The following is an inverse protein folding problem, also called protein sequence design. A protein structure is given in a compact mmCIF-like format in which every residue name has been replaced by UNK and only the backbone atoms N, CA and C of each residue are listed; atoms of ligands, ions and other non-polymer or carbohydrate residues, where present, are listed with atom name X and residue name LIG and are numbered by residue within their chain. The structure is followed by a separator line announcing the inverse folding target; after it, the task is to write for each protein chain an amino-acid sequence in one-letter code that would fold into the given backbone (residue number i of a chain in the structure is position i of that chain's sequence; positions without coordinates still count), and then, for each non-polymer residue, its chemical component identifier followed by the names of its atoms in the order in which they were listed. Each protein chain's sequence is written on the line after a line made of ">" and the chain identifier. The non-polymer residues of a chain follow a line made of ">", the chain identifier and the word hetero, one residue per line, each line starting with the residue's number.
data_IF_993200047011
#
_entry.id   IF_993200047011
#
_cell.length_a   1.000
_cell.length_b   1.000
_cell.length_c   1.000
_cell.angle_alpha   90.00
_cell.angle_beta   90.00
_cell.angle_gamma   90.00
#
_symmetry.space_group_name_H-M   'P 1'
#
loop_
_entity.id
_entity.type
_entity.pdbx_description
1 polymer ?
#
# COMPACT_ATOMS: atom_id res chain seq x y z
N UNK A 1 4.87 12.18 22.24
CA UNK A 1 4.06 12.75 21.03
C UNK A 1 4.93 12.02 19.88
N UNK A 2 4.44 11.25 19.03
CA UNK A 2 4.87 10.22 18.26
C UNK A 2 4.57 11.27 17.00
N UNK A 3 5.92 12.01 16.48
CA UNK A 3 5.22 12.40 15.42
C UNK A 3 6.53 11.81 13.98
N UNK A 4 6.53 10.81 14.29
CA UNK A 4 7.05 9.89 12.55
C UNK A 4 6.35 10.31 12.31
N UNK A 5 6.27 10.52 10.52
CA UNK A 5 5.95 10.51 9.46
C UNK A 5 6.50 9.80 8.19
N UNK A 6 5.34 9.24 7.41
CA UNK A 6 5.72 8.39 6.54
C UNK A 6 5.16 9.30 5.12
N UNK A 7 6.00 9.34 4.62
CA UNK A 7 5.27 9.91 2.92
C UNK A 7 4.81 8.64 2.32
N UNK A 8 4.10 9.34 1.31
CA UNK A 8 3.43 8.44 -0.02
C UNK A 8 4.53 8.07 -0.62
N UNK A 9 4.20 6.94 -1.34
CA UNK A 9 4.86 5.93 -1.86
C UNK A 9 5.42 6.61 -3.69
N UNK A 10 6.43 6.58 -4.07
CA UNK A 10 7.11 7.26 -5.38
C UNK A 10 7.78 5.87 -6.41
N UNK A 11 8.43 6.24 -7.41
CA UNK A 11 9.02 5.13 -7.71
C UNK A 11 10.33 5.97 -8.06
N UNK A 12 11.34 5.52 -7.32
CA UNK A 12 13.37 5.77 -7.72
C UNK A 12 13.19 6.64 -8.94
N UNK A 13 14.03 7.38 -9.24
CA UNK A 13 14.09 7.84 -10.88
C UNK A 13 15.31 6.52 -10.90
N UNK A 14 15.68 5.81 -10.18
CA UNK A 14 16.67 4.78 -10.66
C UNK A 14 16.03 3.82 -11.37
N UNK A 15 17.10 2.77 -12.40
CA UNK A 15 17.22 2.44 -13.18
C UNK A 15 15.93 1.35 -13.04
N UNK A 16 15.75 0.60 -11.73
CA UNK A 16 15.22 -0.33 -11.23
C UNK A 16 13.80 -0.46 -11.15
N UNK A 17 13.43 0.68 -11.01
CA UNK A 17 11.80 0.94 -10.70
C UNK A 17 11.38 0.96 -9.46
N UNK A 18 12.42 0.89 -8.48
CA UNK A 18 12.26 0.34 -7.34
C UNK A 18 11.35 1.56 -6.73
N UNK A 19 9.95 0.96 -5.62
CA UNK A 19 9.03 1.65 -4.75
C UNK A 19 9.27 2.43 -3.46
N UNK A 20 9.66 3.71 -3.18
CA UNK A 20 10.06 3.98 -2.02
C UNK A 20 9.10 4.93 -1.20
N UNK A 21 9.16 4.99 -0.08
CA UNK A 21 8.55 6.39 0.53
C UNK A 21 9.50 6.93 1.84
N UNK A 22 9.87 7.86 2.54
CA UNK A 22 10.82 8.51 2.75
C UNK A 22 10.08 8.74 4.53
N UNK A 23 10.64 8.04 5.00
CA UNK A 23 10.22 8.00 6.98
C UNK A 23 11.18 9.08 7.74
N UNK A 24 10.51 10.17 8.48
CA UNK A 24 11.46 11.09 9.01
C UNK A 24 10.62 11.33 10.36
N UNK A 25 11.68 11.09 11.35
CA UNK A 25 11.74 11.14 12.81
C UNK A 25 12.21 12.52 13.50
N UNK A 26 11.38 13.36 14.32
CA UNK A 26 12.28 13.99 14.90
C UNK A 26 12.97 13.87 15.84
N UNK A 27 14.60 14.39 16.05
CA UNK A 27 15.28 14.46 17.50
C UNK A 27 15.04 15.56 17.85
N UNK A 28 15.56 14.98 19.34
CA UNK A 28 14.72 16.17 20.31
C UNK A 28 15.87 16.61 21.00
N UNK A 29 16.09 18.05 21.48
CA UNK A 29 17.43 18.31 22.30
C UNK A 29 17.39 17.71 23.42
N UNK A 30 18.59 17.26 23.49
CA UNK A 30 19.13 16.41 25.77
C UNK A 30 18.47 17.61 26.37
N UNK A 31 18.70 18.91 25.72
CA UNK A 31 18.68 20.04 27.28
C UNK A 31 17.38 20.25 27.26
N UNK A 32 15.93 19.91 26.57
CA UNK A 32 14.79 20.22 26.47
C UNK A 32 14.17 19.02 25.30
N UNK A 33 12.93 18.21 25.93
CA UNK A 33 12.47 17.15 25.24
C UNK A 33 11.36 17.51 23.76
N UNK A 34 11.11 18.98 24.04
CA UNK A 34 10.13 19.37 23.35
C UNK A 34 10.39 20.78 22.02
N UNK A 35 12.24 21.11 22.42
CA UNK A 35 12.65 21.30 21.22
C UNK A 35 12.90 20.67 20.03
N UNK A 36 12.74 20.62 18.80
CA UNK A 36 13.08 19.48 18.17
C UNK A 36 14.60 20.15 17.56
N UNK A 37 15.60 19.17 17.74
CA UNK A 37 16.83 19.63 17.47
C UNK A 37 17.44 18.97 15.82
N UNK A 38 16.24 18.43 15.54
CA UNK A 38 16.88 18.13 14.02
C UNK A 38 15.72 17.07 13.22
N UNK A 39 15.73 16.67 12.01
CA UNK A 39 14.88 15.30 11.85
C UNK A 39 16.01 14.31 11.35
N UNK A 40 15.71 13.09 11.93
CA UNK A 40 16.45 11.84 10.99
C UNK A 40 15.56 11.49 9.95
N UNK A 41 15.86 11.48 8.69
CA UNK A 41 15.16 10.85 7.60
C UNK A 41 15.53 9.48 6.96
N UNK A 42 14.70 8.26 6.35
CA UNK A 42 15.27 7.51 5.69
C UNK A 42 14.46 7.29 4.47
N UNK A 43 14.97 6.67 3.60
CA UNK A 43 13.95 6.17 2.39
C UNK A 43 13.66 4.80 2.66
N UNK A 44 12.63 3.94 2.66
CA UNK A 44 12.35 2.49 2.60
C UNK A 44 12.16 2.31 1.31
N UNK A 45 12.74 0.79 0.82
CA UNK A 45 12.30 0.22 -0.51
C UNK A 45 11.22 -0.71 0.24
N UNK A 46 10.12 -0.53 -0.41
CA UNK A 46 9.29 -1.63 -0.19
C UNK A 46 9.22 -2.72 -1.58
N UNK A 47 9.80 -3.23 -1.95
CA UNK A 47 10.41 -4.52 -2.67
C UNK A 47 10.16 -5.74 -2.02
N UNK A 48 11.14 -5.36 -0.91
CA UNK A 48 10.72 -6.60 -0.26
C UNK A 48 9.74 -7.16 0.05
N UNK A 49 8.28 -6.41 0.44
CA UNK A 49 6.76 -6.53 0.65
C UNK A 49 6.19 -7.02 -0.42
N UNK A 50 6.67 -6.71 -1.98
CA UNK A 50 6.72 -7.87 -2.92
C UNK A 50 6.67 -9.38 -2.93
N UNK A 51 7.81 -9.42 -2.65
CA UNK A 51 8.65 -11.03 -2.15
C UNK A 51 7.41 -11.81 -1.21
N UNK A 52 6.76 -10.78 0.13
CA UNK A 52 6.23 -11.46 1.14
C UNK A 52 5.29 -11.38 0.30
N UNK A 53 4.55 -10.80 -0.36
CA UNK A 53 3.11 -11.15 -0.71
C UNK A 53 3.06 -12.86 -1.71
N UNK A 54 4.00 -12.50 -2.52
CA UNK A 54 4.26 -13.53 -3.35
C UNK A 54 4.41 -14.62 -2.78
N UNK A 55 5.06 -14.86 -1.90
CA UNK A 55 5.14 -15.97 -0.78
C UNK A 55 3.76 -16.48 -0.22
N UNK A 56 2.62 -15.80 -0.15
CA UNK A 56 1.32 -16.31 0.71
C UNK A 56 0.97 -17.24 -0.37
N UNK A 57 0.37 -17.86 0.10
CA UNK A 57 -0.29 -19.08 -0.55
C UNK A 57 -1.50 -19.02 -0.92
N UNK A 58 -1.84 -18.37 -1.67
CA UNK A 58 -3.32 -17.95 -2.38
C UNK A 58 -3.90 -18.91 -3.37
N UNK A 59 -2.84 -20.69 -3.38
CA UNK A 59 -3.56 -21.57 -4.02
C UNK A 59 -4.97 -21.70 -3.60
N UNK A 60 -5.78 -21.82 -2.37
CA UNK A 60 -6.73 -21.94 -1.49
C UNK A 60 -7.71 -21.45 -1.88
N UNK A 61 -7.20 -20.09 -2.51
CA UNK A 61 -8.64 -19.52 -2.97
C UNK A 61 -8.43 -19.29 -4.33
N UNK A 62 -7.49 -18.57 -5.25
CA UNK A 62 -7.90 -18.96 -6.85
C UNK A 62 -6.86 -18.81 -7.35
N UNK A 63 -5.89 -19.32 -8.47
CA UNK A 63 -5.36 -18.33 -9.15
C UNK A 63 -5.05 -17.21 -9.60
N UNK A 64 -6.74 -16.76 -9.82
CA UNK A 64 -6.62 -15.20 -10.01
C UNK A 64 -6.98 -14.21 -9.20
N UNK A 65 -6.44 -14.79 -7.65
CA UNK A 65 -6.63 -13.84 -6.96
C UNK A 65 -5.46 -13.19 -6.41
N UNK A 66 -5.55 -12.11 -6.35
CA UNK A 66 -4.14 -10.67 -6.15
C UNK A 66 -4.29 -9.72 -4.98
N UNK A 67 -3.10 -9.81 -4.16
CA UNK A 67 -3.17 -8.81 -2.76
C UNK A 67 -2.30 -7.69 -3.61
N UNK A 68 -2.76 -6.54 -3.35
CA UNK A 68 -2.14 -4.82 -3.50
C UNK A 68 -2.00 -4.66 -2.07
N UNK A 69 -0.62 -3.71 -1.82
CA UNK A 69 -1.08 -2.91 -1.19
C UNK A 69 -0.88 -1.67 -1.14
N UNK A 70 -1.65 -0.26 -1.06
CA UNK A 70 -1.94 0.73 -1.40
C UNK A 70 -1.80 1.80 -0.45
N UNK A 71 -1.42 3.05 -0.61
CA UNK A 71 -1.15 4.21 -0.02
C UNK A 71 -2.10 4.79 -0.22
N UNK A 72 -1.90 5.99 0.68
CA UNK A 72 -3.10 6.62 0.95
C UNK A 72 -3.72 7.64 -0.14
N UNK A 73 -3.15 7.57 -1.21
CA UNK A 73 -3.63 8.28 -2.50
C UNK A 73 -4.02 7.55 -3.46
N UNK A 74 -3.92 6.34 -3.24
CA UNK A 74 -4.06 5.04 -4.40
C UNK A 74 -2.90 4.20 -5.06
N UNK A 75 -1.82 4.79 -4.73
CA UNK A 75 -0.76 4.28 -5.92
C UNK A 75 -0.42 3.00 -4.91
N UNK A 76 -0.06 2.07 -5.82
CA UNK A 76 0.19 0.47 -5.27
C UNK A 76 1.43 0.62 -4.59
N UNK A 77 1.83 -0.14 -3.71
CA UNK A 77 2.99 -0.30 -2.91
C UNK A 77 3.61 -1.52 -2.89
N UNK A 78 3.09 -2.65 -2.93
CA UNK A 78 3.59 -3.85 -3.43
C UNK A 78 2.22 -4.96 -3.84
N UNK A 79 2.45 -5.93 -4.81
CA UNK A 79 1.84 -6.94 -5.55
C UNK A 79 1.78 -8.01 -5.07
N UNK A 80 0.67 -8.90 -5.26
CA UNK A 80 1.23 -10.74 -4.94
C UNK A 80 1.48 -10.93 -6.37
N UNK A 81 1.16 -10.25 -7.16
CA UNK A 81 1.47 -10.61 -8.81
C UNK A 81 2.60 -10.17 -9.44
N UNK A 82 3.79 -11.48 -9.69
CA UNK A 82 5.12 -11.30 -10.04
C UNK A 82 5.26 -10.37 -11.60
N UNK A 83 4.04 -10.36 -12.22
CA UNK A 83 4.25 -10.00 -13.32
C UNK A 83 3.67 -8.71 -13.48
N UNK A 84 3.22 -7.67 -12.39
CA UNK A 84 2.49 -6.93 -12.09
C UNK A 84 3.43 -5.56 -11.16
N UNK A 85 4.00 -6.38 -10.52
CA UNK A 85 5.07 -5.89 -9.17
C UNK A 85 5.66 -5.06 -9.14
N UNK A 86 6.19 -4.32 -10.45
CA UNK A 86 7.18 -3.69 -10.92
C UNK A 86 6.56 -2.49 -11.61
N UNK A 87 5.08 -2.79 -11.95
CA UNK A 87 4.05 -1.66 -12.98
C UNK A 87 3.50 -0.90 -12.27
N UNK A 88 3.96 0.45 -12.21
CA UNK A 88 2.98 1.43 -11.63
C UNK A 88 1.47 1.13 -11.70
N UNK A 89 0.60 1.34 -10.50
CA UNK A 89 -0.53 0.90 -10.84
C UNK A 89 -1.43 1.94 -9.89
N UNK A 90 -2.62 2.73 -10.04
CA UNK A 90 -3.46 3.75 -9.37
C UNK A 90 -4.52 3.14 -8.87
N UNK A 91 -5.03 2.78 -7.90
CA UNK A 91 -6.48 2.74 -7.11
C UNK A 91 -7.32 3.21 -6.44
N UNK A 92 -7.04 4.68 -7.25
CA UNK A 92 -7.65 6.07 -6.54
C UNK A 92 -9.11 6.09 -6.97
N UNK A 93 -9.39 5.16 -8.37
CA UNK A 93 -11.12 5.49 -8.31
C UNK A 93 -11.57 4.60 -7.73
N UNK A 94 -11.34 3.05 -7.52
CA UNK A 94 -11.42 1.94 -7.17
C UNK A 94 -12.44 1.47 -5.95
N UNK A 95 -13.88 1.66 -5.78
CA UNK A 95 -14.86 1.44 -4.65
C UNK A 95 -13.80 1.01 -3.71
N UNK A 96 -13.48 -0.30 -3.41
CA UNK A 96 -13.02 -0.65 -2.30
C UNK A 96 -11.54 0.44 -1.63
N UNK A 97 -11.03 0.78 -2.30
CA UNK A 97 -9.96 1.66 -1.98
C UNK A 97 -10.34 2.81 -1.19
N UNK A 98 -11.98 3.57 -1.79
CA UNK A 98 -12.69 4.61 -1.44
C UNK A 98 -13.21 4.37 -0.19
N UNK A 99 -13.73 3.19 -0.03
CA UNK A 99 -14.40 2.77 1.48
C UNK A 99 -13.70 2.59 2.15
N UNK A 100 -11.68 1.89 2.17
CA UNK A 100 -11.00 1.88 2.97
C UNK A 100 -10.58 3.08 3.49
N UNK A 101 -10.50 3.67 2.49
CA UNK A 101 -9.79 5.57 2.93
C UNK A 101 -10.28 6.02 4.10
N UNK A 102 -11.91 5.86 3.93
CA UNK A 102 -12.87 6.39 4.60
C UNK A 102 -12.65 5.98 5.84
N UNK A 103 -12.23 4.67 6.21
CA UNK A 103 -12.22 4.12 7.84
C UNK A 103 -12.87 2.73 7.63
N UNK A 104 -13.82 2.18 6.59
CA UNK A 104 -14.10 0.98 6.16
C UNK A 104 -13.25 -0.35 5.93
N UNK A 105 -13.70 -1.20 6.49
CA UNK A 105 -13.34 -2.70 5.93
C UNK A 105 -14.64 -3.18 5.65
N UNK A 106 -14.41 -4.53 4.36
CA UNK A 106 -15.60 -4.87 4.05
C UNK A 106 -15.39 -5.57 2.57
N UNK A 107 -16.53 -5.61 1.78
CA UNK A 107 -16.06 -6.22 0.40
C UNK A 107 -17.15 -5.51 -0.09
N UNK A 108 -17.23 -5.39 -1.95
CA UNK A 108 -17.55 -4.50 -2.86
C UNK A 108 -17.30 -5.50 -4.11
N UNK A 109 -18.06 -5.02 -5.13
CA UNK A 109 -18.24 -5.62 -6.82
C UNK A 109 -17.55 -4.58 -7.44
N UNK A 110 -16.89 -4.31 -8.22
CA UNK A 110 -16.50 -3.42 -9.02
C UNK A 110 -16.09 -4.28 -10.13
N UNK A 111 -16.10 -2.95 -11.15
CA UNK A 111 -15.41 -3.94 -12.52
C UNK A 111 -14.17 -3.03 -12.77
N UNK A 112 -12.85 -4.15 -12.63
CA UNK A 112 -12.07 -3.86 -13.32
C UNK A 112 -11.07 -4.74 -14.78
N UNK A 113 -10.83 -3.43 -15.49
CA UNK A 113 -10.20 -4.30 -16.90
C UNK A 113 -11.66 -5.29 -17.55
N UNK A 114 -12.61 -4.56 -17.38
CA UNK A 114 -14.55 -5.20 -17.76
C UNK A 114 -14.36 -6.43 -17.31
N UNK A 115 -13.74 -6.73 -16.22
CA UNK A 115 -14.40 -8.03 -15.23
C UNK A 115 -14.81 -7.51 -14.06
N UNK A 116 -15.85 -8.23 -13.80
CA UNK A 116 -16.36 -8.01 -12.18
C UNK A 116 -15.15 -8.85 -11.71
N UNK A 117 -15.49 -7.74 -10.39
CA UNK A 117 -13.72 -8.21 -9.26
C UNK A 117 -14.54 -8.42 -7.83
N UNK A 118 -14.63 -8.97 -7.13
CA UNK A 118 -14.68 -8.96 -5.77
C UNK A 118 -13.44 -8.29 -5.11
N UNK A 119 -13.78 -7.29 -4.39
CA UNK A 119 -12.86 -6.86 -4.24
C UNK A 119 -12.89 -6.59 -2.44
N UNK A 120 -12.15 -7.30 -1.71
CA UNK A 120 -11.93 -6.82 0.08
C UNK A 120 -11.22 -6.49 0.32
N UNK A 121 -11.75 -5.53 1.18
CA UNK A 121 -10.44 -3.89 1.74
C UNK A 121 -10.17 -3.85 2.99
N UNK A 122 -9.10 -3.38 3.74
CA UNK A 122 -8.83 -2.99 4.34
C UNK A 122 -8.27 -1.84 5.05
N UNK A 123 -8.40 -0.72 5.49
CA UNK A 123 -7.62 -0.09 5.74
C UNK A 123 -6.38 -0.47 7.24
N UNK A 124 -4.90 0.37 6.98
CA UNK A 124 -4.14 -0.14 7.62
C UNK A 124 -3.31 1.01 7.92
N UNK A 125 -3.12 1.43 9.41
CA UNK A 125 -2.79 2.96 10.10
C UNK A 125 -1.25 2.75 9.59
N UNK A 126 -0.33 3.35 9.03
CA UNK A 126 0.79 3.36 8.68
C UNK A 126 1.51 4.96 9.23
N UNK A 127 1.97 5.18 10.60
CA UNK A 127 2.25 6.29 11.24
C UNK A 127 1.58 7.81 10.71
N UNK A 128 0.35 8.07 11.07
CA UNK A 128 -0.61 8.93 10.93
C UNK A 128 -1.11 8.93 9.21
N UNK A 129 -0.55 7.93 8.77
CA UNK A 129 -1.44 7.68 6.73
C UNK A 129 -2.14 5.98 7.29
N UNK A 130 -3.30 6.49 6.62
CA UNK A 130 -4.28 5.14 6.30
C UNK A 130 -3.78 4.37 5.10
N UNK A 131 -3.14 3.44 4.71
CA UNK A 131 -2.81 2.49 3.59
C UNK A 131 -4.03 1.82 3.70
N UNK A 132 -3.79 1.13 2.59
CA UNK A 132 -5.40 0.40 1.99
C UNK A 132 -4.25 -1.42 1.53
N UNK A 133 -5.03 -2.47 1.98
CA UNK A 133 -5.12 -3.55 1.82
C UNK A 133 -6.23 -4.06 0.96
N UNK A 134 -6.05 -4.58 -0.46
CA UNK A 134 -7.22 -4.62 -1.54
C UNK A 134 -7.19 -6.30 -2.09
N UNK A 135 -7.91 -7.53 -1.72
CA UNK A 135 -7.65 -8.52 -2.19
C UNK A 135 -9.03 -8.34 -3.36
N UNK A 136 -8.34 -8.74 -4.29
CA UNK A 136 -9.04 -8.82 -5.78
C UNK A 136 -9.50 -10.43 -6.45
N UNK A 137 -10.75 -10.88 -6.40
CA UNK A 137 -11.00 -12.07 -6.67
C UNK A 137 -11.71 -11.92 -8.10
N UNK A 138 -11.43 -11.97 -9.15
CA UNK A 138 -12.14 -11.99 -10.12
C UNK A 138 -13.63 -13.07 -10.03
N UNK A 139 -14.57 -12.62 -10.62
CA UNK A 139 -16.04 -13.29 -10.21
C UNK A 139 -15.56 -13.73 -11.93
N UNK A 140 -16.00 -15.43 -11.49
CA UNK A 140 -16.43 -16.50 -12.82
C UNK A 140 -17.83 -15.79 -13.06
N UNK A 141 -17.68 -15.78 -14.47
CA UNK A 141 -18.80 -15.49 -15.53
C UNK A 141 -19.57 -16.58 -14.73
N UNK A 142 -21.25 -15.92 -14.64
CA UNK A 142 -22.22 -17.13 -14.40
C UNK A 142 -22.86 -17.44 -15.99
#
# INVERSE_FOLDING_TARGET
>A
TNDTYLGNVHNTAAASGARTAKIAIPVYSLKDNSTIAGVWASSIDFSVLNKELQSLNLTSLDDSTRVVYVDSKGQKIADSDINKSTIPESFANQKGFKAAIGGHAGSTIDTLNNTKTLVSYQPVNAFHNTWVVLLMQPSLPL
#
